data_IF_197351948587
#
_entry.id   IF_197351948587
#
_cell.length_a   1.000
_cell.length_b   1.000
_cell.length_c   1.000
_cell.angle_alpha   90.00
_cell.angle_beta   90.00
_cell.angle_gamma   90.00
#
_symmetry.space_group_name_H-M   'P 1'
#
loop_
_entity.id
_entity.type
_entity.pdbx_description
1 polymer ?
#
# COMPACT_ATOMS: atom_id res chain seq x y z
N UNK A 1 44.21 5.27 -27.73
CA UNK A 1 45.72 4.43 -26.73
C UNK A 1 45.07 4.38 -25.93
N UNK A 2 44.28 3.16 -25.22
CA UNK A 2 43.84 2.56 -24.15
C UNK A 2 44.59 2.32 -23.11
N UNK A 3 44.89 3.01 -22.00
CA UNK A 3 45.61 2.36 -20.79
C UNK A 3 45.33 1.03 -19.91
N UNK A 4 46.27 0.36 -20.16
CA UNK A 4 45.91 -1.14 -19.26
C UNK A 4 46.85 -1.57 -18.40
N UNK A 5 47.21 -0.13 -17.58
CA UNK A 5 47.75 -0.72 -16.51
C UNK A 5 47.43 -0.95 -15.03
N UNK A 6 46.09 -1.48 -15.34
CA UNK A 6 45.47 -1.82 -13.86
C UNK A 6 45.91 -3.25 -13.51
N UNK A 7 46.58 -3.95 -12.44
CA UNK A 7 46.64 -5.34 -12.06
C UNK A 7 45.19 -5.75 -11.90
N UNK A 8 44.61 -5.42 -11.98
CA UNK A 8 43.15 -6.20 -12.14
C UNK A 8 42.57 -7.08 -13.34
N UNK A 9 42.52 -8.08 -13.21
CA UNK A 9 42.01 -9.06 -14.38
C UNK A 9 40.48 -8.56 -14.34
N UNK A 10 39.91 -8.57 -15.88
CA UNK A 10 38.08 -8.41 -15.92
C UNK A 10 37.89 -9.82 -15.36
N UNK A 11 36.96 -9.89 -14.56
CA UNK A 11 36.31 -10.75 -14.68
C UNK A 11 34.95 -11.40 -15.30
N UNK A 12 34.86 -12.33 -16.22
CA UNK A 12 33.88 -12.21 -17.13
C UNK A 12 32.93 -13.36 -16.95
N UNK A 13 31.81 -12.89 -16.25
CA UNK A 13 30.47 -14.53 -16.38
C UNK A 13 29.49 -14.64 -18.14
N UNK A 14 29.16 -15.45 -18.05
CA UNK A 14 28.74 -15.87 -19.11
C UNK A 14 27.10 -16.25 -18.51
N UNK A 15 26.16 -15.19 -18.63
CA UNK A 15 24.65 -16.16 -17.69
C UNK A 15 24.21 -17.09 -19.11
N UNK A 16 23.89 -18.29 -18.93
CA UNK A 16 23.13 -19.22 -19.86
C UNK A 16 21.27 -19.11 -19.73
N UNK A 17 20.85 -18.19 -20.52
CA UNK A 17 19.16 -18.17 -20.38
C UNK A 17 17.96 -19.24 -20.31
N UNK A 18 18.47 -20.31 -19.80
CA UNK A 18 17.91 -21.35 -19.82
C UNK A 18 16.91 -21.19 -18.29
N UNK A 19 16.97 -20.35 -17.54
CA UNK A 19 15.44 -19.79 -17.00
C UNK A 19 14.21 -19.48 -17.76
N UNK A 20 13.40 -20.57 -17.65
CA UNK A 20 11.99 -20.49 -17.83
C UNK A 20 11.84 -19.36 -16.65
N UNK A 21 11.64 -17.92 -17.09
CA UNK A 21 10.88 -17.23 -16.28
C UNK A 21 9.24 -17.32 -16.32
N UNK A 22 8.99 -18.69 -15.04
CA UNK A 22 7.87 -18.78 -14.81
C UNK A 22 7.63 -17.03 -13.75
N UNK A 23 6.84 -16.71 -14.72
CA UNK A 23 6.60 -15.59 -14.37
C UNK A 23 5.76 -15.54 -12.47
N UNK A 24 6.74 -15.51 -11.74
CA UNK A 24 6.01 -15.92 -10.04
C UNK A 24 5.28 -14.73 -10.22
N UNK A 25 3.74 -14.77 -10.09
CA UNK A 25 2.96 -13.81 -10.22
C UNK A 25 3.19 -12.89 -8.69
N UNK A 26 3.36 -11.66 -8.77
CA UNK A 26 4.41 -11.01 -7.57
C UNK A 26 3.54 -11.21 -6.93
N UNK A 27 3.73 -12.33 -5.37
CA UNK A 27 2.49 -12.15 -4.38
C UNK A 27 3.64 -11.40 -3.31
N UNK A 28 3.11 -10.95 -2.61
CA UNK A 28 3.11 -10.13 -1.46
C UNK A 28 3.09 -10.58 -0.20
N UNK A 29 3.53 -11.00 0.50
CA UNK A 29 3.17 -11.83 1.87
C UNK A 29 3.36 -11.10 2.86
N UNK A 30 2.14 -10.33 3.67
CA UNK A 30 2.24 -9.53 4.81
C UNK A 30 2.07 -10.26 6.03
N UNK A 31 2.53 -10.55 6.99
CA UNK A 31 2.95 -10.97 8.45
C UNK A 31 2.04 -10.12 9.29
N UNK A 32 1.50 -10.26 9.89
CA UNK A 32 0.73 -9.39 11.39
C UNK A 32 1.41 -10.42 12.80
N UNK A 33 2.51 -9.13 12.81
CA UNK A 33 3.26 -9.75 13.94
C UNK A 33 3.00 -10.23 15.46
N UNK A 34 1.90 -9.00 15.84
CA UNK A 34 1.26 -8.80 17.22
C UNK A 34 0.40 -10.68 16.90
N UNK A 35 0.00 -10.72 16.14
CA UNK A 35 -0.97 -11.71 15.59
C UNK A 35 -0.31 -13.13 16.03
N UNK A 36 0.69 -13.01 15.35
CA UNK A 36 1.78 -14.09 15.60
C UNK A 36 2.42 -14.56 16.83
N UNK A 37 2.77 -13.43 17.46
CA UNK A 37 3.22 -13.13 18.62
C UNK A 37 2.13 -14.32 19.91
N UNK A 38 0.92 -13.64 19.91
CA UNK A 38 -0.54 -13.94 20.48
C UNK A 38 -0.45 -15.28 19.67
N UNK A 39 -0.33 -15.90 19.07
CA UNK A 39 -0.46 -17.14 18.46
C UNK A 39 0.60 -18.27 19.15
N UNK A 40 1.55 -17.90 18.97
CA UNK A 40 2.62 -18.47 19.20
C UNK A 40 2.89 -18.45 20.79
N UNK A 41 2.80 -17.44 21.73
CA UNK A 41 2.15 -17.60 22.89
C UNK A 41 1.06 -18.42 23.54
N UNK A 42 0.45 -19.20 22.55
CA UNK A 42 -1.05 -19.14 23.58
C UNK A 42 -0.88 -20.94 23.34
N UNK A 43 -0.03 -21.41 22.00
CA UNK A 43 0.09 -22.93 21.46
C UNK A 43 1.12 -23.46 21.38
N UNK A 44 2.45 -22.50 21.79
CA UNK A 44 3.24 -23.53 22.62
C UNK A 44 3.33 -23.22 23.83
N UNK A 45 3.23 -24.95 24.74
CA UNK A 45 3.68 -24.93 25.92
C UNK A 45 4.79 -24.73 26.42
N UNK A 46 5.27 -23.62 27.44
CA UNK A 46 6.61 -23.05 28.17
C UNK A 46 7.34 -24.58 28.76
N UNK A 47 6.75 -25.79 29.17
CA UNK A 47 7.86 -26.47 30.00
C UNK A 47 7.36 -27.98 28.89
N UNK A 48 7.75 -28.65 28.10
CA UNK A 48 7.11 -30.38 28.04
C UNK A 48 7.98 -30.88 28.45
N UNK A 49 7.43 -31.51 29.62
CA UNK A 49 8.09 -32.91 30.27
C UNK A 49 9.15 -33.68 28.81
N UNK A 50 9.73 -34.15 29.35
CA UNK A 50 11.25 -34.86 28.82
C UNK A 50 11.65 -35.75 29.51
N UNK A 51 11.22 -37.19 28.96
CA UNK A 51 11.86 -38.45 29.63
C UNK A 51 12.13 -39.23 28.97
N UNK A 52 12.32 -39.75 27.37
CA UNK A 52 13.14 -39.96 26.83
C UNK A 52 13.65 -39.02 25.46
N UNK A 53 14.20 -40.34 24.63
CA UNK A 53 14.82 -39.06 23.32
C UNK A 53 13.80 -39.36 22.45
N UNK A 54 12.92 -39.97 22.20
CA UNK A 54 11.36 -39.96 21.27
C UNK A 54 10.58 -38.61 21.68
N UNK A 55 10.79 -38.25 23.44
CA UNK A 55 9.88 -36.84 23.80
C UNK A 55 10.82 -35.59 23.35
N UNK A 56 11.65 -35.54 22.97
CA UNK A 56 12.94 -34.65 22.48
C UNK A 56 12.63 -34.59 20.76
N UNK A 57 12.18 -35.32 20.46
CA UNK A 57 12.16 -35.16 18.44
C UNK A 57 10.41 -34.73 18.39
N UNK A 58 9.39 -35.29 19.25
CA UNK A 58 8.29 -34.88 19.52
C UNK A 58 8.18 -33.49 19.81
N UNK A 59 8.43 -32.80 20.64
CA UNK A 59 8.75 -31.76 21.30
C UNK A 59 8.96 -31.09 19.87
N UNK A 60 10.41 -31.28 19.63
CA UNK A 60 11.01 -30.18 18.48
C UNK A 60 9.80 -30.40 17.09
N UNK A 61 9.31 -31.27 16.55
CA UNK A 61 8.51 -31.53 15.77
C UNK A 61 6.74 -31.05 15.94
N UNK A 62 6.21 -30.58 17.23
CA UNK A 62 5.26 -29.96 17.80
C UNK A 62 5.87 -28.26 17.78
N UNK A 63 7.13 -28.15 18.27
CA UNK A 63 6.97 -26.72 17.95
C UNK A 63 7.37 -26.05 16.66
N UNK A 64 7.73 -27.13 16.33
CA UNK A 64 8.05 -26.62 14.44
C UNK A 64 6.52 -26.40 13.77
N UNK A 65 6.15 -26.98 14.26
CA UNK A 65 4.37 -27.38 13.45
C UNK A 65 3.42 -26.14 14.34
N UNK A 66 3.68 -25.96 15.53
CA UNK A 66 3.45 -24.25 16.42
C UNK A 66 3.58 -23.52 15.22
N UNK A 67 4.86 -23.19 15.22
CA UNK A 67 5.80 -22.16 14.61
C UNK A 67 4.94 -22.12 13.06
N UNK A 68 4.94 -22.59 12.26
CA UNK A 68 4.73 -22.73 11.13
C UNK A 68 2.91 -22.33 10.94
N UNK A 69 2.18 -22.97 11.76
CA UNK A 69 0.82 -22.85 11.43
C UNK A 69 0.49 -21.13 11.80
N UNK A 70 1.57 -20.91 12.75
CA UNK A 70 0.85 -19.18 13.78
C UNK A 70 1.34 -18.70 12.41
N UNK A 71 2.63 -18.80 11.88
CA UNK A 71 2.98 -17.90 11.04
C UNK A 71 2.40 -17.71 9.79
N UNK A 72 1.75 -19.28 9.68
CA UNK A 72 0.70 -19.26 8.27
C UNK A 72 -0.89 -18.48 8.40
N UNK A 73 -1.28 -18.67 9.88
CA UNK A 73 -2.62 -17.83 10.35
C UNK A 73 -2.50 -16.44 10.75
N UNK A 74 -1.23 -16.21 10.77
CA UNK A 74 -0.87 -14.73 10.62
C UNK A 74 -0.28 -14.00 9.56
N UNK A 75 -0.35 -14.54 8.59
CA UNK A 75 0.18 -14.49 7.21
C UNK A 75 -0.82 -14.29 6.50
N UNK A 76 -0.83 -13.45 5.16
CA UNK A 76 -1.91 -12.94 4.33
C UNK A 76 -1.14 -12.80 2.97
N UNK A 77 -0.95 -13.34 1.98
CA UNK A 77 -0.30 -13.52 0.66
C UNK A 77 -1.55 -12.65 -0.09
N UNK A 78 -0.87 -11.15 -0.59
CA UNK A 78 -1.64 -10.59 -1.56
C UNK A 78 -1.06 -10.59 -2.91
N UNK A 79 -1.86 -11.28 -4.26
CA UNK A 79 -1.68 -11.07 -5.55
C UNK A 79 -1.50 -9.68 -5.45
N UNK A 80 -0.26 -8.90 -6.26
CA UNK A 80 -0.24 -7.89 -6.73
C UNK A 80 -0.85 -7.77 -8.33
N UNK A 81 -1.98 -7.12 -8.32
CA UNK A 81 -2.27 -6.65 -9.77
C UNK A 81 -1.61 -5.87 -9.79
N UNK A 82 -0.47 -5.95 -11.17
CA UNK A 82 0.18 -4.86 -11.67
C UNK A 82 -0.71 -4.70 -12.56
N UNK A 83 -1.32 -3.24 -12.64
CA UNK A 83 -1.67 -2.55 -14.10
C UNK A 83 -1.17 -3.08 -14.85
N UNK A 84 -0.98 -3.61 -15.86
CA UNK A 84 0.18 -3.78 -16.99
C UNK A 84 0.68 -2.53 -17.26
N UNK A 85 1.49 -2.04 -16.52
CA UNK A 85 2.27 -1.00 -16.96
C UNK A 85 3.52 -1.91 -17.45
N UNK A 86 3.39 -1.73 -18.94
CA UNK A 86 3.61 -1.90 -19.78
C UNK A 86 5.51 -2.10 -19.83
N UNK A 87 6.49 -3.10 -19.37
CA UNK A 87 7.96 -2.64 -19.29
C UNK A 87 8.92 -1.96 -20.12
N UNK A 88 8.16 -2.42 -21.78
CA UNK A 88 8.97 -1.56 -22.99
C UNK A 88 8.75 -0.33 -23.07
N UNK A 89 7.52 0.19 -22.08
CA UNK A 89 6.95 1.78 -22.09
C UNK A 89 7.78 2.46 -21.02
N UNK A 90 7.91 2.19 -19.93
CA UNK A 90 8.91 2.59 -18.89
C UNK A 90 9.82 2.80 -18.96
N UNK A 91 10.74 1.53 -19.58
CA UNK A 91 11.95 1.56 -19.60
C UNK A 91 12.72 2.39 -20.92
N UNK A 92 12.03 2.75 -22.08
CA UNK A 92 12.11 3.38 -22.84
C UNK A 92 12.17 4.86 -22.48
N UNK A 93 11.13 5.23 -21.35
CA UNK A 93 10.05 6.78 -21.41
C UNK A 93 11.59 7.21 -19.96
N UNK A 94 12.03 6.41 -19.43
CA UNK A 94 13.35 6.88 -18.59
C UNK A 94 14.67 6.80 -19.09
N UNK A 95 14.82 5.69 -19.68
CA UNK A 95 16.09 6.11 -21.03
C UNK A 95 15.87 7.29 -21.69
N UNK A 96 15.06 7.48 -21.84
CA UNK A 96 14.66 8.54 -23.05
C UNK A 96 14.68 10.02 -21.83
N UNK A 97 14.04 9.84 -21.15
CA UNK A 97 14.42 10.73 -20.07
C UNK A 97 15.73 11.35 -19.52
N UNK A 98 16.50 10.33 -19.20
CA UNK A 98 17.69 10.16 -18.93
C UNK A 98 18.62 10.89 -19.96
N UNK A 99 18.32 10.00 -21.07
CA UNK A 99 19.24 10.76 -22.65
C UNK A 99 19.45 12.38 -22.66
N UNK A 100 17.65 12.85 -22.41
CA UNK A 100 17.61 14.06 -22.44
C UNK A 100 18.16 15.17 -21.26
N UNK A 101 18.06 14.26 -19.50
CA UNK A 101 19.11 14.84 -18.97
C UNK A 101 20.45 15.33 -19.07
N UNK A 102 21.35 14.00 -19.81
CA UNK A 102 22.57 13.61 -20.03
C UNK A 102 22.74 15.20 -21.32
N UNK A 103 22.16 15.23 -22.36
CA UNK A 103 22.35 16.41 -23.33
C UNK A 103 21.55 17.53 -23.06
N UNK A 104 20.96 18.25 -21.71
CA UNK A 104 20.96 19.14 -20.77
C UNK A 104 22.00 19.53 -20.51
N UNK A 105 22.71 18.64 -19.82
CA UNK A 105 23.73 19.06 -18.70
C UNK A 105 25.04 19.49 -19.83
N UNK A 106 24.95 19.00 -20.93
CA UNK A 106 25.99 18.93 -22.20
C UNK A 106 25.72 20.30 -23.20
N UNK A 107 25.09 20.27 -23.48
CA UNK A 107 24.17 21.23 -24.23
C UNK A 107 24.32 22.73 -23.56
N UNK A 108 23.33 22.58 -22.22
CA UNK A 108 23.27 23.65 -21.44
C UNK A 108 21.89 24.52 -21.80
N UNK A 109 20.87 24.58 -23.38
CA UNK A 109 20.05 24.82 -23.91
C UNK A 109 19.96 24.15 -25.36
N UNK A 110 18.89 23.23 -25.43
CA UNK A 110 18.58 22.73 -26.31
C UNK A 110 17.19 22.91 -27.07
N UNK A 111 16.55 23.91 -27.86
CA UNK A 111 15.01 23.85 -27.85
C UNK A 111 14.57 22.50 -28.25
N UNK A 112 14.79 21.85 -28.74
CA UNK A 112 15.03 20.25 -28.85
C UNK A 112 14.42 19.59 -27.34
N UNK A 113 14.91 19.72 -26.80
CA UNK A 113 14.69 19.12 -25.28
C UNK A 113 13.13 19.70 -25.06
N UNK A 114 12.64 20.88 -24.86
CA UNK A 114 11.34 21.22 -24.99
C UNK A 114 10.67 20.75 -25.27
N UNK A 115 10.89 20.54 -26.79
CA UNK A 115 9.70 20.22 -27.80
C UNK A 115 9.31 18.50 -27.50
N UNK A 116 10.41 17.95 -26.83
CA UNK A 116 10.30 16.35 -26.74
C UNK A 116 9.46 16.20 -25.17
N UNK A 117 10.21 17.31 -24.24
CA UNK A 117 9.56 16.90 -23.00
C UNK A 117 7.75 17.18 -23.10
N UNK A 118 7.59 18.35 -24.42
CA UNK A 118 6.17 18.83 -24.16
C UNK A 118 5.22 17.09 -24.76
N UNK A 119 5.96 17.11 -25.88
CA UNK A 119 5.47 15.81 -26.55
C UNK A 119 4.80 14.82 -25.49
N UNK A 120 5.96 14.55 -24.96
CA UNK A 120 5.74 13.08 -23.56
C UNK A 120 4.38 13.96 -22.18
N UNK A 121 4.56 15.29 -22.52
CA UNK A 121 3.76 15.54 -20.92
C UNK A 121 2.05 15.23 -22.01
N UNK A 122 2.51 15.57 -23.54
CA UNK A 122 0.86 15.63 -23.66
C UNK A 122 0.42 14.22 -24.42
N UNK A 123 1.41 12.87 -24.29
CA UNK A 123 1.24 11.71 -24.60
C UNK A 123 0.79 11.09 -23.09
N UNK A 124 1.63 11.25 -21.92
CA UNK A 124 0.68 10.98 -20.58
C UNK A 124 -0.68 11.82 -20.29
N UNK A 125 -0.54 12.67 -20.72
CA UNK A 125 -1.49 13.57 -20.70
C UNK A 125 -2.83 12.75 -21.63
N UNK A 126 -2.95 12.52 -22.93
CA UNK A 126 -3.63 11.46 -23.70
C UNK A 126 -3.97 10.10 -22.72
N UNK A 127 -3.19 9.59 -22.64
CA UNK A 127 -2.97 8.44 -21.87
C UNK A 127 -3.48 8.28 -20.18
N UNK A 128 -3.93 9.15 -19.57
CA UNK A 128 -4.62 9.65 -18.44
C UNK A 128 -6.20 9.76 -18.79
N UNK A 129 -6.20 10.71 -19.54
CA UNK A 129 -7.78 10.71 -20.30
C UNK A 129 -8.61 9.77 -20.67
N UNK A 130 -7.54 8.82 -21.33
CA UNK A 130 -7.77 7.43 -21.84
C UNK A 130 -8.55 6.47 -20.15
N UNK A 131 -7.77 6.87 -19.79
CA UNK A 131 -7.72 6.19 -18.09
C UNK A 131 -9.20 6.44 -17.81
N UNK A 132 -9.15 7.68 -17.61
CA UNK A 132 -10.55 8.08 -17.35
C UNK A 132 -12.18 7.92 -18.13
N UNK A 133 -11.95 8.17 -19.59
CA UNK A 133 -12.73 7.26 -20.17
C UNK A 133 -12.95 5.77 -19.90
N UNK A 134 -12.19 5.00 -19.96
CA UNK A 134 -12.37 3.33 -19.09
C UNK A 134 -13.23 3.63 -18.04
N UNK A 135 -12.86 4.50 -17.38
CA UNK A 135 -13.61 4.61 -15.45
C UNK A 135 -14.78 5.34 -16.30
N UNK A 136 -15.17 6.00 -16.93
CA UNK A 136 -16.44 6.40 -16.81
C UNK A 136 -17.54 5.58 -17.63
N UNK A 137 -16.93 4.53 -18.61
CA UNK A 137 -17.66 3.98 -19.16
C UNK A 137 -18.05 2.66 -18.22
N UNK A 138 -16.93 1.75 -17.54
CA UNK A 138 -17.10 1.02 -16.62
C UNK A 138 -18.42 1.57 -15.16
N UNK A 139 -18.10 2.81 -14.60
CA UNK A 139 -19.20 3.55 -13.77
C UNK A 139 -20.48 3.85 -14.39
N UNK A 140 -20.76 3.20 -15.84
CA UNK A 140 -22.29 3.92 -16.53
C UNK A 140 -23.16 2.64 -16.33
N UNK A 141 -22.30 1.80 -16.23
CA UNK A 141 -22.57 0.21 -16.43
C UNK A 141 -23.28 -0.49 -14.98
N UNK A 142 -22.76 0.50 -14.62
CA UNK A 142 -22.65 -0.22 -12.68
C UNK A 142 -23.38 1.35 -12.00
N UNK A 143 -24.31 1.41 -11.11
CA UNK A 143 -24.96 2.43 -10.42
C UNK A 143 -24.15 2.62 -9.14
N UNK A 144 -23.70 1.54 -8.41
CA UNK A 144 -23.04 1.82 -6.95
C UNK A 144 -21.70 1.70 -7.36
N UNK A 145 -21.32 1.65 -8.87
CA UNK A 145 -19.66 2.43 -9.26
C UNK A 145 -19.70 3.71 -9.00
N UNK A 146 -20.28 4.58 -9.24
CA UNK A 146 -20.54 6.12 -8.99
C UNK A 146 -19.75 6.98 -7.34
N UNK A 147 -21.16 5.83 -6.52
CA UNK A 147 -20.59 6.14 -5.05
C UNK A 147 -19.74 5.58 -4.50
N UNK A 148 -18.53 4.83 -5.14
CA UNK A 148 -17.11 3.62 -4.93
C UNK A 148 -16.27 5.01 -5.08
N UNK A 149 -16.47 5.34 -6.53
CA UNK A 149 -15.53 6.34 -7.13
C UNK A 149 -15.40 7.63 -6.58
N UNK A 150 -16.33 8.39 -5.96
CA UNK A 150 -16.45 9.67 -5.33
C UNK A 150 -15.95 9.24 -4.02
N UNK A 151 -16.54 8.14 -3.24
CA UNK A 151 -16.06 7.60 -2.06
C UNK A 151 -14.40 7.79 -1.98
N UNK A 152 -13.48 7.23 -3.07
CA UNK A 152 -12.21 7.22 -3.06
C UNK A 152 -11.91 8.66 -3.04
N UNK A 153 -12.02 9.65 -3.71
CA UNK A 153 -11.72 10.83 -3.97
C UNK A 153 -12.16 11.92 -2.91
N UNK A 154 -12.53 11.79 -1.84
CA UNK A 154 -12.89 12.45 -0.72
C UNK A 154 -11.89 12.04 -0.14
N UNK A 155 -11.57 13.50 0.17
CA UNK A 155 -10.37 13.52 1.36
C UNK A 155 -11.12 13.51 2.85
N UNK A 156 -10.31 12.54 3.59
CA UNK A 156 -11.17 12.45 4.94
C UNK A 156 -11.27 14.18 5.34
N UNK A 157 -12.59 14.13 6.25
CA UNK A 157 -12.54 15.27 6.56
C UNK A 157 -12.10 15.60 8.40
N UNK A 158 -11.07 16.08 8.39
CA UNK A 158 -10.94 16.20 10.16
C UNK A 158 -11.42 17.00 10.69
N UNK A 159 -12.59 16.60 11.51
CA UNK A 159 -13.36 17.52 12.18
C UNK A 159 -12.63 18.12 13.07
N UNK A 160 -12.49 19.17 13.56
CA UNK A 160 -11.85 19.83 14.78
C UNK A 160 -12.24 19.53 16.02
N UNK A 161 -11.22 19.83 16.93
CA UNK A 161 -11.77 19.27 18.69
C UNK A 161 -12.80 20.41 19.06
N UNK A 162 -14.20 19.48 19.58
CA UNK A 162 -14.88 19.94 20.16
C UNK A 162 -15.08 20.61 21.52
N UNK A 163 -15.67 21.64 21.76
CA UNK A 163 -15.49 22.46 23.71
C UNK A 163 -16.03 21.59 23.95
N UNK A 164 -16.15 20.68 24.92
CA UNK A 164 -16.95 20.11 25.75
C UNK A 164 -17.42 20.71 27.32
N UNK A 165 -17.74 20.50 28.18
CA UNK A 165 -17.78 20.67 29.66
C UNK A 165 -16.92 20.75 30.52
N UNK A 166 -15.41 19.69 30.17
CA UNK A 166 -14.56 19.79 30.40
C UNK A 166 -13.68 19.54 30.32
N UNK A 167 -13.40 20.87 28.86
CA UNK A 167 -12.50 21.33 27.99
C UNK A 167 -12.56 20.39 26.65
N UNK A 168 -11.72 20.41 25.66
CA UNK A 168 -11.62 19.67 24.32
C UNK A 168 -11.63 18.65 23.92
N UNK A 169 -12.37 18.05 23.05
CA UNK A 169 -12.73 16.87 23.01
C UNK A 169 -12.16 16.23 21.31
N UNK A 170 -11.32 15.47 21.40
CA UNK A 170 -10.45 15.06 20.35
C UNK A 170 -11.34 13.99 19.60
N UNK A 171 -12.03 13.02 20.68
CA UNK A 171 -12.13 11.17 19.97
C UNK A 171 -13.52 11.80 19.29
N UNK A 172 -13.49 11.06 18.28
CA UNK A 172 -15.08 10.90 17.54
C UNK A 172 -16.06 10.63 18.39
N UNK A 173 -16.14 9.04 19.18
CA UNK A 173 -17.24 8.91 19.97
C UNK A 173 -17.89 10.34 20.89
N UNK A 174 -16.38 10.73 21.80
CA UNK A 174 -16.86 11.77 23.02
C UNK A 174 -17.75 12.82 21.87
N UNK A 175 -16.97 13.50 20.73
CA UNK A 175 -17.77 14.16 19.85
C UNK A 175 -19.28 14.00 19.79
N UNK A 176 -19.40 12.95 19.48
CA UNK A 176 -21.06 12.15 19.21
C UNK A 176 -21.55 12.43 20.64
N UNK A 177 -21.35 12.12 21.59
CA UNK A 177 -21.74 11.92 22.70
C UNK A 177 -21.86 13.42 23.32
N UNK A 178 -21.06 14.02 23.15
CA UNK A 178 -21.45 15.87 23.13
C UNK A 178 -22.58 16.63 22.88
N UNK A 179 -21.95 16.14 21.32
CA UNK A 179 -24.18 16.06 20.74
C UNK A 179 -24.70 16.01 20.94
N UNK A 180 -24.65 14.66 21.46
CA UNK A 180 -25.82 13.70 21.87
C UNK A 180 -26.49 14.89 23.68
N UNK A 181 -25.99 15.37 24.23
CA UNK A 181 -26.22 15.75 25.63
C UNK A 181 -26.63 17.35 24.78
N UNK A 182 -25.83 18.36 24.07
CA UNK A 182 -26.23 19.16 23.66
C UNK A 182 -27.75 19.36 23.32
N UNK A 183 -27.92 18.46 22.53
CA UNK A 183 -29.01 18.22 21.60
C UNK A 183 -30.45 17.71 22.35
N UNK A 184 -30.12 16.56 23.74
CA UNK A 184 -31.13 16.35 24.39
C UNK A 184 -31.30 17.74 25.62
N UNK A 185 -30.42 17.91 26.25
CA UNK A 185 -30.73 19.59 26.41
C UNK A 185 -31.87 20.64 26.05
N UNK A 186 -31.60 20.50 24.59
CA UNK A 186 -31.85 21.98 23.47
C UNK A 186 -33.72 21.16 23.59
N UNK A 187 -33.55 19.65 22.94
CA UNK A 187 -35.11 19.39 23.10
C UNK A 187 -36.03 19.08 24.64
N UNK A 188 -35.16 18.53 26.06
CA UNK A 188 -36.06 19.07 27.08
C UNK A 188 -36.71 20.72 27.28
N UNK A 189 -35.88 21.60 27.04
CA UNK A 189 -35.62 23.06 27.19
C UNK A 189 -37.35 23.56 26.21
N UNK A 190 -36.99 23.18 24.78
CA UNK A 190 -38.04 23.44 23.98
C UNK A 190 -39.47 23.12 24.66
N UNK A 191 -39.76 21.10 25.37
CA UNK A 191 -40.87 20.79 26.15
C UNK A 191 -41.64 21.66 27.26
N UNK A 192 -40.34 22.25 27.89
CA UNK A 192 -40.71 22.88 29.19
C UNK A 192 -41.40 24.56 28.99
N UNK A 193 -41.31 25.03 27.58
CA UNK A 193 -41.65 26.52 27.27
C UNK A 193 -43.41 26.04 26.77
N UNK A 194 -43.19 24.99 26.33
CA UNK A 194 -45.12 24.14 25.64
C UNK A 194 -45.46 23.83 27.09
N UNK A 195 -45.09 23.48 28.30
CA UNK A 195 -46.04 23.12 29.58
C UNK A 195 -46.77 24.36 30.43
N UNK A 196 -45.85 25.69 30.05
CA UNK A 196 -46.67 26.90 30.85
C UNK A 196 -47.25 27.95 29.69
N UNK A 197 -48.22 27.41 29.24
CA UNK A 197 -49.68 28.06 28.21
C UNK A 197 -50.85 27.42 29.32
#
# INVERSE_FOLDING_TARGET
MFDLSSDHNPVFYTFTPDFKFSYSYNCTTFTNWNKFQLLLHSSVPGNPTINSEEDIDSAISNLTEKIHASINQSSITKYIKHQIIHPSLHQNEDSRKNRLRKLWQFYRYPPELNRLQKAILKELKAQKEHVWDQILSDVNTNPNAIHKLIARKRKPIIIPPLLGHHGLVYNNQEKANLFMEVLEESFKKKKQLTLRR
#
